data_IF_463142589878
#
_entry.id   IF_463142589878
#
_cell.length_a   1.000
_cell.length_b   1.000
_cell.length_c   1.000
_cell.angle_alpha   90.00
_cell.angle_beta   90.00
_cell.angle_gamma   90.00
#
_symmetry.space_group_name_H-M   'P 1'
#
loop_
_entity.id
_entity.type
_entity.pdbx_description
1 polymer ?
#
# COMPACT_ATOMS: atom_id res chain seq x y z
N UNK A 1 11.19 28.51 -27.27
CA UNK A 1 11.91 27.00 -26.77
C UNK A 1 11.28 26.80 -25.30
N UNK A 2 11.21 25.32 -25.77
CA UNK A 2 11.27 24.25 -24.72
C UNK A 2 10.68 24.63 -23.44
N UNK A 3 9.74 24.29 -23.66
CA UNK A 3 8.26 23.56 -22.35
C UNK A 3 9.52 23.04 -20.81
N UNK A 4 9.23 23.10 -19.89
CA UNK A 4 9.79 22.21 -18.73
C UNK A 4 8.03 21.62 -18.58
N UNK A 5 8.17 20.01 -18.64
CA UNK A 5 7.01 19.55 -18.40
C UNK A 5 7.03 19.29 -16.89
N UNK A 6 5.96 19.79 -16.08
CA UNK A 6 6.01 19.32 -14.35
C UNK A 6 5.44 18.13 -14.66
N UNK A 7 5.42 16.74 -14.35
CA UNK A 7 5.18 15.48 -14.22
C UNK A 7 3.87 15.44 -13.45
N UNK A 8 3.01 15.71 -13.98
CA UNK A 8 1.43 15.64 -13.45
C UNK A 8 1.53 14.42 -12.88
N UNK A 9 1.97 14.54 -11.31
CA UNK A 9 1.13 13.50 -10.19
C UNK A 9 -0.18 14.13 -10.37
N UNK A 10 -1.28 13.31 -10.66
CA UNK A 10 -2.67 13.41 -10.36
C UNK A 10 -2.89 13.66 -9.05
N UNK A 11 -4.11 14.61 -8.62
CA UNK A 11 -4.26 14.73 -7.26
C UNK A 11 -5.05 13.95 -6.38
N UNK A 12 -4.46 12.70 -5.91
CA UNK A 12 -4.88 11.73 -5.33
C UNK A 12 -6.13 11.85 -4.26
N UNK A 13 -7.12 11.72 -4.56
CA UNK A 13 -8.24 12.30 -4.29
C UNK A 13 -8.78 12.12 -2.58
N UNK A 14 -8.11 13.16 -1.41
CA UNK A 14 -8.38 12.34 0.02
C UNK A 14 -10.05 12.58 -0.16
N UNK A 15 -10.80 11.48 0.85
CA UNK A 15 -11.82 11.53 1.20
C UNK A 15 -11.94 12.55 2.16
N UNK A 16 -13.44 12.74 2.80
CA UNK A 16 -13.73 13.84 4.24
C UNK A 16 -13.10 12.79 5.17
N UNK A 17 -12.75 11.62 4.99
CA UNK A 17 -12.37 10.83 6.03
C UNK A 17 -10.91 9.99 6.51
N UNK A 18 -10.21 11.17 5.70
CA UNK A 18 -8.79 10.90 5.18
C UNK A 18 -8.22 9.81 4.71
N UNK A 19 -8.77 9.07 3.58
CA UNK A 19 -8.36 8.18 2.77
C UNK A 19 -8.16 8.39 1.42
N UNK A 20 -7.13 8.05 0.75
CA UNK A 20 -6.61 8.55 -0.16
C UNK A 20 -7.76 7.57 -1.43
N UNK A 21 -7.82 7.55 -2.49
CA UNK A 21 -8.02 6.95 -3.47
C UNK A 21 -7.02 6.73 -4.85
N UNK A 22 -6.90 5.10 -4.52
CA UNK A 22 -6.07 5.08 -5.72
C UNK A 22 -6.44 4.59 -7.14
N UNK A 23 -6.34 4.63 -8.64
CA UNK A 23 -6.73 4.51 -9.85
C UNK A 23 -7.24 2.90 -9.89
N UNK A 24 -7.03 2.05 -9.21
CA UNK A 24 -7.37 0.82 -9.02
C UNK A 24 -8.91 0.53 -7.94
N UNK A 25 -9.26 1.70 -7.32
CA UNK A 25 -10.41 2.13 -6.44
C UNK A 25 -10.22 1.14 -5.09
N UNK A 26 -8.61 0.76 -4.32
CA UNK A 26 -8.38 0.86 -3.14
C UNK A 26 -8.22 2.18 -2.89
N UNK A 27 -8.78 1.88 -1.18
CA UNK A 27 -8.29 3.61 -0.48
C UNK A 27 -7.68 3.32 0.69
N UNK A 28 -6.62 3.93 0.94
CA UNK A 28 -5.39 4.12 1.77
C UNK A 28 -5.23 5.58 2.66
N UNK A 29 -4.49 5.08 3.97
CA UNK A 29 -3.92 6.16 4.46
C UNK A 29 -2.66 5.95 5.15
N UNK A 30 -1.72 6.63 5.64
CA UNK A 30 -0.83 6.64 6.11
C UNK A 30 -0.97 6.48 7.26
N UNK A 31 -0.64 5.40 8.29
CA UNK A 31 -0.61 5.27 10.04
C UNK A 31 0.74 5.82 10.58
N UNK A 32 1.87 5.25 9.87
CA UNK A 32 3.42 5.49 10.28
C UNK A 32 3.63 5.67 8.81
N UNK A 33 4.73 7.38 8.79
CA UNK A 33 5.31 7.71 7.79
C UNK A 33 6.68 6.50 7.91
N UNK A 34 6.86 6.38 6.80
CA UNK A 34 8.33 5.93 6.24
C UNK A 34 9.33 7.20 6.43
N UNK A 35 10.67 6.90 6.38
CA UNK A 35 11.72 7.91 6.42
C UNK A 35 12.42 7.72 5.22
N UNK A 36 13.10 6.50 4.50
CA UNK A 36 13.59 6.33 3.72
C UNK A 36 13.27 5.83 2.28
N UNK A 37 13.96 5.25 1.15
CA UNK A 37 13.81 5.45 0.01
C UNK A 37 12.54 4.78 -0.42
N UNK A 38 11.97 4.68 -1.41
CA UNK A 38 11.02 3.79 -1.88
C UNK A 38 11.12 2.82 -2.90
N UNK A 39 10.61 1.85 -2.77
CA UNK A 39 11.37 0.58 -3.91
C UNK A 39 11.07 0.82 -5.17
N UNK A 40 11.49 0.07 -5.90
CA UNK A 40 11.70 -0.36 -7.16
C UNK A 40 10.93 -1.77 -7.30
N UNK A 41 10.35 -1.84 -8.59
CA UNK A 41 9.84 -3.31 -8.82
C UNK A 41 10.40 -4.10 -8.86
N UNK A 42 11.86 -4.07 -8.96
CA UNK A 42 13.02 -5.43 -8.91
C UNK A 42 13.47 -5.24 -7.54
N UNK A 43 13.08 -4.62 -6.85
CA UNK A 43 13.86 -5.06 -5.14
C UNK A 43 12.89 -5.89 -4.22
N UNK A 44 13.88 -6.52 -3.65
CA UNK A 44 13.40 -7.56 -2.34
C UNK A 44 12.95 -6.86 -1.30
N UNK A 45 11.66 -6.81 -0.80
CA UNK A 45 11.05 -6.23 0.33
C UNK A 45 10.71 -7.49 1.19
N UNK A 46 11.14 -6.92 2.87
CA UNK A 46 10.66 -7.35 3.65
C UNK A 46 9.35 -7.06 4.16
N UNK A 47 7.80 -7.59 4.56
CA UNK A 47 6.83 -6.77 5.14
C UNK A 47 6.09 -7.81 5.75
N UNK A 48 5.49 -6.75 6.87
CA UNK A 48 3.89 -7.62 7.68
C UNK A 48 3.13 -7.36 6.78
N UNK A 49 2.37 -8.41 6.27
CA UNK A 49 0.54 -8.12 5.86
C UNK A 49 -0.69 -8.45 6.93
N UNK A 50 -1.21 -8.04 7.71
CA UNK A 50 -2.51 -8.23 8.39
C UNK A 50 -3.88 -7.99 7.49
N UNK A 51 -4.79 -9.30 7.52
CA UNK A 51 -6.10 -8.76 6.96
C UNK A 51 -7.45 -9.15 8.15
N UNK A 52 -8.26 -8.31 7.92
CA UNK A 52 -9.65 -8.70 8.44
C UNK A 52 -10.77 -8.23 7.31
N UNK A 53 -11.80 -9.01 7.79
CA UNK A 53 -13.13 -8.88 7.34
C UNK A 53 -14.48 -7.90 7.52
N UNK A 54 -13.79 -7.59 8.88
CA UNK A 54 -14.80 -6.36 9.37
C UNK A 54 -14.40 -5.25 9.25
N UNK A 55 -13.30 -4.98 10.24
CA UNK A 55 -12.46 -3.86 10.06
C UNK A 55 -10.85 -3.66 10.59
N UNK A 56 -10.24 -2.66 9.97
CA UNK A 56 -8.53 -2.42 11.39
C UNK A 56 -8.74 -2.81 12.59
N UNK A 57 -7.56 -4.08 12.90
CA UNK A 57 -8.13 -3.93 14.17
C UNK A 57 -9.16 -5.27 14.52
N UNK A 58 -9.91 -5.45 13.92
CA UNK A 58 -10.97 -5.77 14.16
C UNK A 58 -11.06 -7.56 15.02
N UNK A 59 -12.34 -7.98 15.40
CA UNK A 59 -12.25 -9.29 15.80
C UNK A 59 -12.02 -10.60 14.80
N UNK A 60 -12.24 -10.45 13.52
CA UNK A 60 -12.50 -11.12 12.15
C UNK A 60 -11.36 -11.31 11.47
N UNK A 61 -10.41 -11.49 12.36
CA UNK A 61 -9.13 -11.64 11.71
C UNK A 61 -8.78 -12.76 10.85
N UNK A 62 -8.51 -12.40 9.57
CA UNK A 62 -8.16 -13.04 8.48
C UNK A 62 -6.96 -14.09 7.75
N UNK A 63 -6.04 -13.19 8.09
CA UNK A 63 -4.55 -13.32 8.17
C UNK A 63 -3.69 -12.45 8.30
N UNK A 64 -2.54 -13.23 9.06
CA UNK A 64 -1.52 -12.19 9.49
C UNK A 64 -0.16 -12.96 8.75
N UNK A 65 0.70 -12.61 8.26
CA UNK A 65 1.98 -13.16 7.72
C UNK A 65 3.18 -12.06 7.59
N UNK A 66 4.55 -12.51 7.17
CA UNK A 66 5.25 -12.41 7.25
C UNK A 66 6.10 -12.65 5.76
N UNK A 67 6.74 -11.48 5.18
CA UNK A 67 6.96 -12.08 3.29
C UNK A 67 8.04 -11.65 3.33
N UNK A 68 8.99 -12.13 2.03
CA UNK A 68 9.91 -11.56 1.85
C UNK A 68 9.90 -11.89 0.24
N UNK A 69 9.99 -10.64 -0.93
CA UNK A 69 10.07 -11.25 -1.77
C UNK A 69 10.27 -10.07 -2.44
N UNK A 70 10.88 -9.82 -4.25
CA UNK A 70 10.84 -8.81 -5.39
C UNK A 70 9.57 -8.42 -5.32
N UNK A 71 9.24 -6.67 -5.35
CA UNK A 71 7.69 -6.04 -6.07
C UNK A 71 7.44 -6.68 -6.73
N UNK A 72 7.59 -6.89 -7.58
CA UNK A 72 6.99 -7.80 -8.96
C UNK A 72 6.63 -8.46 -9.23
N UNK A 73 7.08 -9.84 -8.05
CA UNK A 73 6.64 -10.78 -7.85
C UNK A 73 5.28 -11.22 -7.01
N UNK A 74 5.31 -10.33 -5.74
CA UNK A 74 4.11 -10.07 -5.27
C UNK A 74 2.46 -10.36 -6.46
N UNK A 75 1.30 -11.27 -5.63
CA UNK A 75 0.42 -12.12 -6.56
C UNK A 75 -0.50 -10.95 -6.21
N UNK A 76 -0.80 -9.89 -5.67
CA UNK A 76 -2.07 -8.76 -5.90
C UNK A 76 -1.44 -7.42 -6.77
N UNK A 77 -1.93 -6.88 -7.45
CA UNK A 77 -1.66 -5.80 -8.19
C UNK A 77 -2.09 -4.38 -7.46
N UNK A 78 -2.72 -4.30 -6.21
CA UNK A 78 -2.97 -3.24 -5.29
C UNK A 78 -1.58 -3.69 -4.46
N UNK A 79 -1.37 -4.44 -4.07
CA UNK A 79 0.04 -5.06 -3.51
C UNK A 79 1.29 -4.18 -4.03
N UNK A 80 1.45 -4.64 -4.73
CA UNK A 80 2.65 -3.81 -6.03
C UNK A 80 2.53 -2.17 -5.73
N UNK A 81 1.45 -2.32 -6.37
CA UNK A 81 0.74 -0.15 -6.79
C UNK A 81 1.42 0.30 -4.90
N UNK A 82 0.63 -0.21 -3.84
CA UNK A 82 0.98 0.47 -2.48
C UNK A 82 2.56 0.39 -2.21
N UNK A 83 3.18 -0.59 -2.65
CA UNK A 83 4.96 -0.57 -2.35
C UNK A 83 5.52 0.36 -3.11
N UNK A 84 4.80 0.26 -4.20
CA UNK A 84 5.72 1.48 -4.90
C UNK A 84 5.65 2.87 -4.85
N UNK A 85 4.68 3.26 -3.51
CA UNK A 85 3.93 4.37 -3.25
C UNK A 85 5.00 4.52 -1.84
N UNK A 86 5.35 3.24 -1.06
CA UNK A 86 5.86 3.36 0.53
C UNK A 86 6.98 3.80 0.74
N UNK A 87 7.42 4.04 1.61
CA UNK A 87 9.06 4.12 1.87
C UNK A 87 8.99 3.13 3.58
N UNK A 88 10.67 2.77 3.11
CA UNK A 88 11.14 2.14 4.36
C UNK A 88 10.54 2.60 6.05
N UNK A 89 9.89 1.62 6.41
CA UNK A 89 9.47 1.95 7.71
C UNK A 89 8.06 2.08 7.89
N UNK A 90 7.47 2.47 6.31
CA UNK A 90 5.94 2.83 6.66
C UNK A 90 4.90 1.99 6.63
N UNK A 91 4.15 2.15 7.61
CA UNK A 91 2.77 1.36 7.76
C UNK A 91 1.22 2.17 7.04
N UNK A 92 0.80 1.05 5.87
CA UNK A 92 -0.51 1.96 5.72
C UNK A 92 -1.79 1.07 5.46
N UNK A 93 -2.42 1.73 6.04
CA UNK A 93 -3.99 1.06 5.78
C UNK A 93 -4.77 0.92 4.32
N UNK A 94 -5.27 0.04 4.12
CA UNK A 94 -5.71 0.52 2.77
C UNK A 94 -7.28 -0.58 3.05
N UNK A 95 -8.24 -0.64 2.13
CA UNK A 95 -9.69 -0.63 2.41
C UNK A 95 -9.71 -1.33 0.81
N UNK A 96 -9.55 -2.38 0.45
CA UNK A 96 -10.16 -3.19 -0.64
C UNK A 96 -11.25 -2.98 -1.26
N UNK A 97 -11.43 -3.07 -2.74
CA UNK A 97 -13.14 -3.22 -3.07
C UNK A 97 -13.63 -4.36 -3.01
N UNK A 98 -14.86 -4.73 -2.92
CA UNK A 98 -15.73 -5.52 -2.34
C UNK A 98 -15.58 -6.98 -3.08
N UNK A 99 -14.24 -6.90 -4.44
CA UNK A 99 -14.02 -8.21 -4.93
C UNK A 99 -13.05 -9.25 -4.30
N UNK A 100 -12.51 -8.62 -3.04
CA UNK A 100 -11.29 -8.93 -2.30
C UNK A 100 -12.06 -9.29 -1.36
N UNK A 101 -12.19 -11.24 -0.63
CA UNK A 101 -12.45 -11.36 0.71
C UNK A 101 -12.20 -10.85 1.58
N UNK A 102 -10.84 -10.79 2.26
CA UNK A 102 -10.74 -10.10 3.08
C UNK A 102 -10.28 -7.89 2.59
N UNK A 103 -10.85 -7.44 3.60
CA UNK A 103 -11.19 -6.29 2.92
C UNK A 103 -10.65 -4.66 3.55
N UNK A 104 -10.31 -5.19 4.71
CA UNK A 104 -9.46 -4.30 5.38
C UNK A 104 -7.86 -4.91 5.20
N UNK A 105 -6.84 -4.41 4.65
CA UNK A 105 -5.44 -4.65 5.28
C UNK A 105 -4.48 -3.41 5.78
N UNK A 106 -4.01 -4.28 6.61
CA UNK A 106 -2.50 -3.24 7.15
C UNK A 106 -1.54 -3.96 6.77
N UNK A 107 -0.53 -2.74 5.58
CA UNK A 107 0.89 -3.38 5.10
C UNK A 107 2.23 -2.48 6.01
N UNK A 108 2.84 -2.66 6.27
CA UNK A 108 4.30 -2.48 6.88
C UNK A 108 4.90 -2.81 6.02
N UNK A 109 6.25 -2.01 4.89
CA UNK A 109 7.38 -2.32 4.33
C UNK A 109 8.23 -2.11 5.56
N UNK A 110 8.91 -2.95 6.18
CA UNK A 110 9.80 -3.19 7.60
C UNK A 110 11.06 -2.86 6.34
N UNK A 111 11.61 -3.27 5.49
CA UNK A 111 13.01 -3.02 5.08
C UNK A 111 13.02 -3.19 3.30
N UNK A 112 13.58 -2.60 2.53
CA UNK A 112 14.34 -2.86 0.76
C UNK A 112 15.64 -3.24 0.86
N UNK A 113 15.68 -4.50 0.48
CA UNK A 113 17.05 -5.13 0.43
C UNK A 113 17.88 -4.61 -1.08
#
# INVERSE_FOLDING_TARGET
MRQRQEGSSLPLQQTANGFTVTPLGNRYRIVTEGTDRVPTANDRVKLDVTWWYDAFDGRDKRDDYRDVDRVSNLPFAWERGALLEMREGETRQIILPPRYYGRYSQLRLISIE
#
